data_IF_930385369557
#
_entry.id   IF_930385369557
#
_cell.length_a   1.000
_cell.length_b   1.000
_cell.length_c   1.000
_cell.angle_alpha   90.00
_cell.angle_beta   90.00
_cell.angle_gamma   90.00
#
_symmetry.space_group_name_H-M   'P 1'
#
loop_
_entity.id
_entity.type
_entity.pdbx_description
1 polymer ?
#
# COMPACT_ATOMS: atom_id res chain seq x y z
N UNK A 1 14.88 62.59 -44.77
CA UNK A 1 14.35 62.68 -43.55
C UNK A 1 13.48 62.29 -42.60
N UNK A 2 14.22 61.32 -41.71
CA UNK A 2 13.86 60.47 -40.86
C UNK A 2 14.23 59.24 -40.99
N UNK A 3 15.60 58.17 -40.32
CA UNK A 3 15.52 57.41 -40.11
C UNK A 3 15.39 57.00 -38.73
N UNK A 4 15.45 55.56 -38.45
CA UNK A 4 15.00 55.28 -37.11
C UNK A 4 14.18 53.44 -37.20
N UNK A 5 14.49 52.17 -37.06
CA UNK A 5 15.09 51.87 -36.41
C UNK A 5 15.65 50.32 -36.25
N UNK A 6 16.61 49.87 -36.04
CA UNK A 6 17.61 48.32 -36.24
C UNK A 6 17.78 48.13 -34.95
N UNK A 7 16.68 46.88 -34.47
CA UNK A 7 17.05 46.17 -33.21
C UNK A 7 18.06 45.30 -33.15
N UNK A 8 19.44 45.50 -32.95
CA UNK A 8 20.23 44.31 -32.53
C UNK A 8 20.13 43.97 -31.13
N UNK A 9 19.66 42.40 -31.37
CA UNK A 9 19.65 41.79 -30.28
C UNK A 9 20.80 41.34 -30.15
N UNK A 10 21.95 41.45 -28.85
CA UNK A 10 23.27 40.96 -28.57
C UNK A 10 22.55 40.03 -27.52
N UNK A 11 22.97 38.73 -27.84
CA UNK A 11 22.74 37.49 -27.05
C UNK A 11 23.88 37.18 -26.25
N UNK A 12 24.90 37.92 -25.16
CA UNK A 12 25.94 37.28 -24.66
C UNK A 12 25.53 36.03 -24.18
N UNK A 13 26.07 34.41 -24.53
CA UNK A 13 26.33 33.55 -24.03
C UNK A 13 27.38 33.40 -23.13
N UNK A 14 27.37 33.28 -22.15
CA UNK A 14 27.73 33.30 -20.54
C UNK A 14 28.03 32.32 -20.53
N UNK A 15 29.22 31.65 -21.00
CA UNK A 15 29.82 30.22 -20.80
C UNK A 15 29.83 29.88 -19.24
N UNK A 16 28.69 29.31 -18.63
CA UNK A 16 28.83 28.37 -17.26
C UNK A 16 29.99 27.66 -17.19
N UNK A 17 31.52 27.39 -17.11
CA UNK A 17 32.15 26.77 -16.77
C UNK A 17 31.58 25.52 -15.31
N UNK A 18 30.67 24.43 -15.69
CA UNK A 18 30.13 23.59 -15.22
C UNK A 18 31.16 23.03 -14.35
N UNK A 19 31.76 23.33 -13.28
CA UNK A 19 32.67 22.79 -12.32
C UNK A 19 31.95 20.99 -12.66
N UNK A 20 32.51 20.51 -12.79
CA UNK A 20 31.94 19.03 -12.64
C UNK A 20 33.06 18.52 -11.29
N UNK A 21 32.32 18.65 -9.88
CA UNK A 21 32.53 18.26 -9.03
C UNK A 21 32.40 16.34 -9.04
N UNK A 22 33.70 15.80 -9.57
CA UNK A 22 33.47 14.48 -9.86
C UNK A 22 33.10 14.08 -8.20
N UNK A 23 32.22 12.96 -7.82
CA UNK A 23 31.47 12.44 -6.57
C UNK A 23 32.35 11.80 -6.23
N UNK A 24 32.86 11.72 -4.96
CA UNK A 24 33.67 11.31 -3.76
C UNK A 24 33.39 9.40 -4.45
N UNK A 25 34.22 8.93 -5.02
CA UNK A 25 34.52 7.74 -5.37
C UNK A 25 34.62 6.68 -4.36
N UNK A 26 33.49 6.38 -3.89
CA UNK A 26 33.32 4.95 -3.61
C UNK A 26 33.85 4.02 -4.07
N UNK A 27 34.24 3.03 -3.66
CA UNK A 27 34.96 1.56 -4.13
C UNK A 27 33.69 0.95 -4.71
N UNK A 28 33.77 0.46 -5.78
CA UNK A 28 32.59 -0.09 -6.20
C UNK A 28 33.10 -1.54 -6.02
N UNK A 29 32.17 -2.84 -5.40
CA UNK A 29 32.58 -4.10 -5.34
C UNK A 29 31.53 -4.93 -6.03
N UNK A 30 32.36 -5.97 -6.96
CA UNK A 30 31.51 -7.00 -7.87
C UNK A 30 30.66 -7.95 -6.75
N UNK A 31 29.69 -8.53 -7.27
CA UNK A 31 28.92 -8.96 -6.51
C UNK A 31 30.01 -10.34 -6.26
N UNK A 32 30.15 -10.93 -4.98
CA UNK A 32 30.88 -12.07 -4.87
C UNK A 32 29.82 -13.31 -5.73
N UNK A 33 30.91 -14.27 -6.10
CA UNK A 33 29.83 -15.72 -6.81
C UNK A 33 28.81 -16.77 -5.35
N UNK A 34 29.32 -16.33 -4.77
CA UNK A 34 28.40 -16.82 -3.73
C UNK A 34 27.29 -16.15 -3.17
N UNK A 35 26.44 -16.54 -3.33
CA UNK A 35 24.89 -15.69 -2.91
C UNK A 35 24.68 -16.34 -1.25
N UNK A 36 24.43 -15.18 -0.10
CA UNK A 36 23.60 -16.14 1.00
C UNK A 36 22.82 -15.43 1.36
N UNK A 37 22.07 -14.19 0.64
CA UNK A 37 20.74 -13.91 1.05
C UNK A 37 19.40 -14.88 0.35
N UNK A 38 19.02 -15.32 1.18
CA UNK A 38 17.80 -16.62 0.34
C UNK A 38 16.62 -16.00 -0.01
N UNK A 39 16.37 -15.68 -1.65
CA UNK A 39 15.02 -15.43 -1.56
C UNK A 39 14.35 -16.41 -1.75
N UNK A 40 12.91 -15.35 -0.60
CA UNK A 40 11.66 -16.94 -0.44
C UNK A 40 10.60 -16.35 -1.49
N UNK A 41 10.88 -15.41 -1.80
CA UNK A 41 9.31 -15.27 -2.94
C UNK A 41 10.15 -13.98 -3.95
N UNK A 42 9.32 -13.79 -4.79
CA UNK A 42 9.69 -13.07 -6.04
C UNK A 42 8.46 -13.22 -6.89
N UNK A 43 7.68 -11.72 -7.30
CA UNK A 43 6.77 -11.82 -8.02
C UNK A 43 7.07 -10.32 -8.99
N UNK A 44 5.99 -9.72 -9.66
CA UNK A 44 6.47 -8.48 -10.21
C UNK A 44 7.02 -7.44 -9.89
N UNK A 45 6.28 -6.89 -8.77
CA UNK A 45 6.58 -6.14 -8.31
C UNK A 45 7.18 -6.16 -6.16
N UNK A 46 7.59 -7.12 -5.41
CA UNK A 46 7.54 -7.47 -5.02
C UNK A 46 8.79 -8.63 -4.95
N UNK A 47 9.59 -8.45 -3.72
CA UNK A 47 10.62 -9.64 -3.89
C UNK A 47 11.10 -9.79 -2.28
N UNK A 48 10.65 -10.71 -1.74
CA UNK A 48 10.89 -11.19 0.13
C UNK A 48 12.34 -11.63 0.06
N UNK A 49 12.83 -11.14 0.65
CA UNK A 49 14.31 -11.66 1.26
C UNK A 49 14.47 -12.46 2.83
N UNK A 50 15.22 -13.07 2.94
CA UNK A 50 15.58 -13.81 4.00
C UNK A 50 17.63 -13.75 4.30
N UNK A 51 17.78 -13.66 5.75
CA UNK A 51 18.97 -13.60 5.48
C UNK A 51 19.41 -14.28 6.67
N UNK A 52 20.45 -15.20 6.92
CA UNK A 52 20.70 -15.74 8.66
C UNK A 52 21.64 -14.33 9.35
N UNK A 53 20.80 -14.32 10.39
CA UNK A 53 21.09 -13.69 11.57
C UNK A 53 22.34 -14.31 12.00
N UNK A 54 23.64 -14.09 12.23
CA UNK A 54 25.02 -14.74 12.66
C UNK A 54 25.75 -13.83 13.30
N UNK A 55 24.73 -12.36 13.79
CA UNK A 55 25.16 -11.42 14.42
C UNK A 55 24.31 -11.26 15.97
N UNK A 56 25.02 -10.95 16.88
CA UNK A 56 24.14 -11.08 17.97
C UNK A 56 23.16 -10.36 18.13
N UNK A 57 22.13 -10.36 18.56
CA UNK A 57 20.70 -9.64 18.68
C UNK A 57 20.51 -8.30 18.76
N UNK A 58 21.47 -6.98 18.58
CA UNK A 58 21.82 -5.98 18.96
C UNK A 58 22.02 -4.82 17.88
N UNK A 59 22.55 -5.06 17.04
CA UNK A 59 22.68 -4.09 15.71
C UNK A 59 21.61 -4.11 14.54
N UNK A 60 21.32 -2.56 14.41
CA UNK A 60 20.45 -2.52 12.89
C UNK A 60 20.68 -2.68 11.65
N UNK A 61 20.25 -3.04 10.78
CA UNK A 61 20.44 -3.94 9.79
C UNK A 61 20.44 -2.79 8.82
N UNK A 62 20.92 -2.38 7.97
CA UNK A 62 21.10 -1.66 6.23
C UNK A 62 21.22 -2.51 5.11
N UNK A 63 20.28 -2.55 4.35
CA UNK A 63 19.95 -2.95 2.73
C UNK A 63 20.33 -2.17 1.76
N UNK A 64 20.73 -2.39 0.64
CA UNK A 64 21.43 -1.78 -0.56
C UNK A 64 20.74 -2.90 -1.29
N UNK A 65 19.87 -2.12 -2.14
CA UNK A 65 19.27 -2.39 -4.07
C UNK A 65 20.14 -1.62 -4.87
N UNK A 66 20.46 -2.69 -5.70
CA UNK A 66 21.17 -2.16 -7.48
C UNK A 66 19.94 -2.68 -8.37
N UNK A 67 19.72 -1.88 -9.91
CA UNK A 67 19.84 -3.31 -11.19
C UNK A 67 21.29 -3.15 -11.84
N UNK A 68 22.09 -2.92 -11.11
CA UNK A 68 23.63 -3.25 -11.78
C UNK A 68 23.96 -4.08 -10.37
N UNK A 69 25.39 -4.62 -10.90
CA UNK A 69 26.04 -5.90 -10.07
C UNK A 69 27.19 -4.73 -9.50
N UNK A 70 27.04 -3.73 -9.00
CA UNK A 70 27.81 -3.22 -8.23
C UNK A 70 27.30 -1.80 -6.95
N UNK A 71 27.78 -2.50 -5.98
CA UNK A 71 27.49 -1.10 -5.02
C UNK A 71 28.33 -0.53 -4.09
N UNK A 72 27.88 0.74 -3.71
CA UNK A 72 28.32 2.14 -3.41
C UNK A 72 28.54 1.57 -1.56
N UNK A 73 29.34 1.54 -0.86
CA UNK A 73 29.72 1.41 0.61
C UNK A 73 29.04 2.79 1.01
N UNK A 74 28.25 3.31 1.95
CA UNK A 74 27.68 4.41 2.39
C UNK A 74 29.34 5.07 3.21
N UNK A 75 29.36 6.17 3.05
CA UNK A 75 30.54 7.19 3.96
C UNK A 75 29.39 7.82 5.27
N UNK A 76 28.43 8.07 4.99
CA UNK A 76 27.35 8.41 6.13
C UNK A 76 26.11 8.15 6.19
N UNK A 77 25.32 8.12 6.79
CA UNK A 77 24.12 7.43 7.66
C UNK A 77 22.80 8.92 7.61
N UNK A 78 22.03 9.10 6.93
CA UNK A 78 20.95 10.30 7.24
C UNK A 78 19.91 9.63 7.51
N UNK A 79 19.26 10.49 8.44
CA UNK A 79 17.58 10.09 8.74
C UNK A 79 17.00 8.79 8.14
N UNK A 80 16.83 7.79 8.81
CA UNK A 80 16.25 6.29 8.12
C UNK A 80 16.28 6.81 6.53
N UNK A 81 17.07 6.69 5.87
CA UNK A 81 17.55 6.58 3.91
C UNK A 81 19.03 7.26 4.34
N UNK A 82 20.02 6.19 4.02
CA UNK A 82 21.50 6.17 3.38
C UNK A 82 21.05 7.32 2.27
N UNK A 83 21.25 8.61 1.98
CA UNK A 83 21.68 9.30 0.82
C UNK A 83 22.25 8.99 -0.19
N UNK A 84 21.51 8.28 -0.79
CA UNK A 84 22.07 8.07 -2.68
C UNK A 84 22.31 9.47 -3.14
N UNK A 85 23.27 9.97 -3.03
CA UNK A 85 24.07 10.90 -3.74
C UNK A 85 24.53 10.40 -5.29
N UNK A 86 24.28 9.30 -5.76
CA UNK A 86 25.13 8.64 -6.96
C UNK A 86 23.95 7.99 -8.13
N UNK A 87 22.74 7.87 -7.41
CA UNK A 87 21.92 7.09 -8.66
C UNK A 87 22.41 5.44 -8.49
N UNK A 88 23.02 5.01 -7.68
CA UNK A 88 23.97 3.70 -7.72
C UNK A 88 23.02 2.44 -7.25
N UNK A 89 21.97 2.77 -6.20
CA UNK A 89 20.96 2.15 -5.63
C UNK A 89 20.48 2.63 -4.24
N UNK A 90 19.55 2.44 -3.81
CA UNK A 90 18.60 2.39 -3.10
C UNK A 90 19.06 1.58 -1.28
N UNK A 91 19.23 2.64 -0.63
CA UNK A 91 19.46 2.27 0.83
C UNK A 91 18.10 2.47 1.66
N UNK A 92 17.82 1.18 2.45
CA UNK A 92 16.86 1.15 4.14
C UNK A 92 17.37 0.29 5.01
N UNK A 93 16.92 0.84 5.75
CA UNK A 93 16.88 0.93 7.49
C UNK A 93 16.34 -0.76 7.47
N UNK A 94 16.41 -1.21 8.34
CA UNK A 94 15.73 -3.09 8.23
C UNK A 94 15.17 -2.86 10.26
N UNK A 95 16.01 -1.91 10.78
CA UNK A 95 15.93 -1.84 12.39
C UNK A 95 16.83 -2.97 13.03
N UNK A 96 16.54 -3.40 14.05
CA UNK A 96 17.24 -4.20 15.15
C UNK A 96 17.06 -5.55 14.95
N UNK A 97 17.54 -6.62 14.75
CA UNK A 97 17.60 -8.23 14.38
C UNK A 97 16.62 -8.54 13.46
N UNK A 98 16.63 -7.71 12.04
CA UNK A 98 16.01 -7.82 10.99
C UNK A 98 16.51 -8.98 10.22
N UNK A 99 15.97 -10.26 10.11
CA UNK A 99 15.92 -10.96 9.06
C UNK A 99 15.50 -11.48 8.18
N UNK A 100 14.65 -10.49 7.76
CA UNK A 100 13.65 -10.47 6.81
C UNK A 100 13.69 -9.04 5.99
N UNK A 101 13.33 -9.13 4.35
CA UNK A 101 12.70 -7.54 4.41
C UNK A 101 11.75 -8.13 2.73
N UNK A 102 10.70 -7.21 3.06
CA UNK A 102 9.84 -7.19 1.49
C UNK A 102 10.78 -5.71 0.99
N UNK A 103 10.73 -5.58 -0.21
CA UNK A 103 11.29 -4.79 -1.06
C UNK A 103 9.99 -4.74 -1.85
N UNK A 104 9.02 -3.56 -2.12
CA UNK A 104 8.15 -3.27 -3.04
C UNK A 104 7.91 -1.90 -4.09
N UNK A 105 9.47 -1.27 -3.99
CA UNK A 105 9.73 0.15 -4.12
C UNK A 105 10.43 0.20 -5.46
N UNK A 106 9.59 0.47 -6.42
CA UNK A 106 9.85 1.05 -7.85
C UNK A 106 10.60 -0.49 -8.53
N UNK A 107 10.89 -1.35 -8.36
CA UNK A 107 11.06 -2.78 -9.06
C UNK A 107 9.94 -2.42 -10.28
N UNK A 108 10.64 -3.09 -11.48
CA UNK A 108 10.50 -3.36 -12.74
C UNK A 108 10.36 -4.61 -13.48
N UNK A 109 9.35 -5.21 -14.20
CA UNK A 109 9.38 -6.38 -14.25
C UNK A 109 10.64 -6.61 -15.13
N UNK A 110 10.68 -8.06 -15.06
CA UNK A 110 11.57 -9.00 -16.00
C UNK A 110 13.08 -8.14 -16.12
N UNK A 111 13.66 -7.44 -14.63
CA UNK A 111 14.90 -6.75 -14.24
C UNK A 111 15.04 -7.52 -13.14
N UNK A 112 16.14 -7.68 -13.62
CA UNK A 112 17.95 -8.25 -12.64
C UNK A 112 18.18 -7.27 -11.76
N UNK A 113 17.78 -7.52 -9.91
CA UNK A 113 17.83 -6.36 -9.01
C UNK A 113 19.58 -7.85 -8.07
N UNK A 114 19.86 -6.71 -7.28
CA UNK A 114 21.22 -6.74 -6.73
C UNK A 114 20.71 -6.54 -5.57
N UNK A 115 21.18 -7.40 -4.38
CA UNK A 115 20.79 -7.02 -3.23
C UNK A 115 22.36 -7.14 -2.09
N UNK A 116 22.29 -6.22 -1.08
CA UNK A 116 23.58 -6.49 0.12
C UNK A 116 22.91 -6.18 1.00
N UNK A 117 22.82 -7.16 2.35
CA UNK A 117 22.69 -6.30 3.66
C UNK A 117 23.89 -6.60 4.40
N UNK A 118 23.64 -5.57 5.50
CA UNK A 118 24.67 -6.34 6.88
C UNK A 118 24.25 -5.14 7.76
N UNK A 119 24.74 -5.50 8.95
CA UNK A 119 24.42 -4.84 10.26
C UNK A 119 25.14 -3.73 10.22
N UNK A 120 25.08 -2.51 11.13
CA UNK A 120 25.72 -1.65 11.07
C UNK A 120 26.66 -1.66 12.82
N UNK A 121 27.73 -2.22 12.72
CA UNK A 121 28.25 -2.89 14.46
C UNK A 121 28.77 -1.88 15.31
N UNK A 122 28.71 -0.39 14.90
CA UNK A 122 29.36 0.61 15.66
C UNK A 122 28.01 2.16 15.44
N UNK A 123 26.51 1.66 15.80
CA UNK A 123 25.59 2.75 15.69
C UNK A 123 25.34 3.51 16.81
N UNK A 124 25.90 3.48 17.81
CA UNK A 124 26.30 3.98 18.94
C UNK A 124 27.45 4.87 19.28
N UNK A 125 28.34 4.96 18.43
CA UNK A 125 29.50 5.55 18.19
C UNK A 125 28.92 6.63 16.94
N UNK A 126 28.55 6.05 15.96
CA UNK A 126 28.03 6.92 14.66
C UNK A 126 26.94 8.03 15.15
N UNK A 127 26.33 7.89 16.08
CA UNK A 127 25.24 8.10 16.50
C UNK A 127 25.53 9.69 17.58
N UNK A 128 26.56 9.22 18.32
CA UNK A 128 27.28 10.40 19.61
C UNK A 128 28.37 10.82 18.90
N UNK A 129 29.67 10.55 17.90
CA UNK A 129 30.43 11.35 17.42
C UNK A 129 30.48 11.57 16.10
N UNK A 130 29.80 10.89 15.06
CA UNK A 130 29.40 10.91 13.86
C UNK A 130 30.90 10.04 13.43
N UNK A 131 31.23 9.08 13.92
CA UNK A 131 32.04 8.35 13.48
C UNK A 131 31.61 7.95 11.87
N UNK A 132 32.25 6.84 10.89
CA UNK A 132 31.84 6.57 10.04
C UNK A 132 31.77 5.30 10.41
N UNK A 133 30.33 4.50 10.03
CA UNK A 133 30.04 3.83 9.69
C UNK A 133 30.76 1.98 9.52
N UNK A 134 30.48 1.35 10.38
CA UNK A 134 31.23 -0.31 10.46
C UNK A 134 30.42 -1.03 10.46
N UNK A 135 30.48 -2.26 9.36
CA UNK A 135 29.38 -2.98 8.70
C UNK A 135 30.07 -4.55 9.49
N UNK A 136 28.96 -5.08 9.31
CA UNK A 136 29.41 -6.89 9.92
C UNK A 136 29.62 -7.02 7.95
N UNK A 137 30.45 -8.51 8.05
CA UNK A 137 30.01 -9.18 6.29
C UNK A 137 28.91 -8.56 5.97
N UNK A 138 28.81 -8.77 4.65
CA UNK A 138 28.37 -8.15 3.66
C UNK A 138 27.85 -9.37 3.02
N UNK A 139 26.41 -9.48 3.39
CA UNK A 139 25.48 -10.94 2.58
C UNK A 139 24.92 -10.33 1.07
N UNK A 140 24.71 -11.30 0.12
CA UNK A 140 24.54 -10.94 -1.14
C UNK A 140 23.46 -11.86 -2.02
N UNK A 141 22.67 -11.05 -2.50
CA UNK A 141 21.42 -12.02 -3.58
C UNK A 141 21.30 -11.34 -4.47
N UNK A 142 21.13 -11.73 -5.40
CA UNK A 142 20.42 -11.86 -6.90
C UNK A 142 18.91 -12.24 -7.09
N UNK A 143 18.64 -11.32 -7.90
CA UNK A 143 17.06 -12.16 -8.67
C UNK A 143 16.66 -11.11 -9.60
N UNK A 144 15.77 -11.64 -10.63
CA UNK A 144 15.26 -11.10 -11.38
C UNK A 144 13.44 -11.44 -11.14
N UNK A 145 12.90 -10.17 -10.87
CA UNK A 145 11.62 -10.26 -11.30
C UNK A 145 10.63 -10.61 -12.29
N UNK A 146 9.65 -11.13 -11.95
CA UNK A 146 8.55 -12.07 -12.75
C UNK A 146 8.45 -10.77 -13.50
N UNK A 147 7.98 -11.48 -15.29
CA UNK A 147 7.28 -10.78 -16.06
C UNK A 147 5.40 -10.96 -15.34
N UNK A 148 4.56 -9.64 -15.26
CA UNK A 148 3.63 -9.45 -15.07
C UNK A 148 2.80 -10.09 -15.96
N UNK A 149 2.05 -10.89 -16.06
CA UNK A 149 0.83 -11.72 -17.03
C UNK A 149 -0.20 -10.57 -17.75
N UNK A 150 -0.07 -11.33 -19.14
CA UNK A 150 -1.28 -9.15 -19.73
C UNK A 150 -2.48 -9.45 -19.04
N UNK A 151 -3.24 -10.05 -18.33
CA UNK A 151 -4.26 -10.41 -17.72
C UNK A 151 -4.33 -9.38 -16.69
N UNK A 152 -3.35 -9.55 -16.12
CA UNK A 152 -2.89 -8.48 -15.05
C UNK A 152 -2.60 -6.27 -15.16
N UNK A 153 -2.41 -6.90 -16.60
CA UNK A 153 -1.59 -5.34 -16.88
C UNK A 153 -3.10 -4.61 -17.25
N UNK A 154 -4.50 -5.40 -17.55
CA UNK A 154 -5.68 -4.92 -18.29
C UNK A 154 -6.24 -3.68 -17.30
N UNK A 155 -5.96 -2.33 -17.13
CA UNK A 155 -6.62 -1.26 -16.33
C UNK A 155 -7.98 -1.15 -17.09
N UNK A 156 -8.64 -0.92 -15.79
CA UNK A 156 -10.28 -0.75 -15.88
C UNK A 156 -10.52 0.54 -14.62
N UNK A 157 -10.42 1.73 -16.15
CA UNK A 157 -10.72 3.02 -14.91
C UNK A 157 -12.00 3.36 -14.71
N UNK A 158 -12.11 3.49 -14.04
CA UNK A 158 -13.56 3.08 -13.19
C UNK A 158 -14.46 4.27 -13.62
N UNK A 159 -13.98 5.76 -14.37
CA UNK A 159 -14.20 6.63 -14.75
C UNK A 159 -14.69 6.91 -16.37
N UNK A 160 -14.13 5.27 -17.03
CA UNK A 160 -13.67 5.35 -18.45
C UNK A 160 -15.82 5.00 -18.60
N UNK A 161 -16.48 5.86 -19.50
CA UNK A 161 -18.19 5.84 -19.77
C UNK A 161 -18.16 4.60 -19.55
N UNK A 162 -17.67 3.40 -19.42
CA UNK A 162 -18.23 2.21 -19.60
C UNK A 162 -18.92 1.70 -17.88
N UNK A 163 -17.89 2.07 -17.74
CA UNK A 163 -18.00 1.74 -15.96
C UNK A 163 -18.80 3.40 -15.37
N UNK A 164 -18.08 4.29 -15.74
CA UNK A 164 -19.04 5.65 -15.20
C UNK A 164 -18.85 6.13 -13.85
N UNK A 165 -17.95 6.16 -13.21
CA UNK A 165 -17.63 7.01 -11.99
C UNK A 165 -17.18 8.10 -12.22
N UNK A 166 -18.05 8.97 -11.26
CA UNK A 166 -17.82 10.57 -11.47
C UNK A 166 -17.24 11.15 -10.06
N UNK A 167 -16.00 10.79 -10.38
CA UNK A 167 -15.44 11.23 -8.83
C UNK A 167 -15.60 12.91 -8.18
N UNK A 168 -16.14 13.08 -6.84
CA UNK A 168 -16.66 14.84 -6.24
C UNK A 168 -18.13 14.96 -6.86
N UNK A 169 -18.34 14.10 -7.22
CA UNK A 169 -20.59 14.47 -7.81
C UNK A 169 -21.50 13.95 -6.24
N UNK A 170 -20.87 13.92 -5.41
CA UNK A 170 -21.63 13.60 -3.95
C UNK A 170 -22.73 12.21 -4.02
N UNK A 171 -22.61 11.24 -5.67
CA UNK A 171 -23.50 10.21 -5.81
C UNK A 171 -22.98 9.07 -5.78
N UNK A 172 -23.15 7.84 -5.78
CA UNK A 172 -22.73 6.62 -5.56
C UNK A 172 -21.93 6.37 -6.45
N UNK A 173 -19.92 5.84 -6.05
CA UNK A 173 -19.74 5.48 -6.87
C UNK A 173 -19.45 3.71 -7.04
N UNK A 174 -20.14 3.21 -5.72
CA UNK A 174 -19.91 1.72 -5.88
C UNK A 174 -20.21 1.27 -7.23
N UNK A 175 -21.51 1.31 -7.49
CA UNK A 175 -21.83 0.57 -8.93
C UNK A 175 -21.21 0.76 -10.29
N UNK A 176 -20.63 1.74 -10.12
CA UNK A 176 -19.12 1.94 -10.96
C UNK A 176 -18.26 1.26 -10.92
N UNK A 177 -17.69 1.17 -9.87
CA UNK A 177 -16.61 0.51 -9.25
C UNK A 177 -16.70 -0.80 -9.25
N UNK A 178 -17.71 -1.62 -9.12
CA UNK A 178 -18.44 -2.64 -9.19
C UNK A 178 -18.20 -3.46 -10.70
N UNK A 179 -18.72 -2.77 -11.42
CA UNK A 179 -18.50 -2.88 -12.95
C UNK A 179 -16.73 -3.37 -12.84
N UNK A 180 -16.24 -2.22 -12.55
CA UNK A 180 -14.91 -2.26 -13.17
C UNK A 180 -13.97 -3.82 -12.57
N UNK A 181 -14.26 -3.46 -11.03
CA UNK A 181 -14.04 -4.82 -10.60
C UNK A 181 -14.45 -6.43 -11.24
N UNK A 182 -15.52 -6.29 -11.20
CA UNK A 182 -16.06 -7.59 -11.79
C UNK A 182 -15.62 -8.01 -13.40
N UNK A 183 -15.28 -7.10 -14.43
CA UNK A 183 -14.64 -6.73 -15.53
C UNK A 183 -13.49 -7.63 -15.41
N UNK A 184 -12.70 -7.35 -14.03
CA UNK A 184 -11.17 -7.43 -13.84
C UNK A 184 -11.45 -9.00 -13.61
N UNK A 185 -12.35 -9.32 -12.28
CA UNK A 185 -12.71 -10.95 -12.06
C UNK A 185 -13.13 -11.61 -13.28
N UNK A 186 -13.33 -10.97 -14.19
CA UNK A 186 -14.18 -11.83 -15.46
C UNK A 186 -12.90 -12.30 -16.16
N UNK A 187 -11.64 -11.18 -16.60
CA UNK A 187 -10.72 -11.68 -16.82
C UNK A 187 -9.34 -12.01 -16.05
N UNK A 188 -9.85 -12.59 -14.89
CA UNK A 188 -9.08 -13.77 -13.60
C UNK A 188 -7.78 -12.75 -13.39
N UNK A 189 -7.82 -11.05 -13.07
CA UNK A 189 -7.31 -10.28 -12.55
C UNK A 189 -6.91 -8.87 -13.21
N UNK A 190 -6.33 -8.00 -12.72
CA UNK A 190 -6.33 -6.49 -13.64
C UNK A 190 -6.15 -5.57 -12.57
N UNK A 191 -6.17 -4.05 -12.84
CA UNK A 191 -5.36 -2.97 -12.05
C UNK A 191 -7.92 -2.66 -12.54
N UNK A 192 -7.92 -2.53 -11.33
CA UNK A 192 -8.90 -1.10 -11.17
C UNK A 192 -8.48 -0.11 -10.69
N UNK A 193 -8.67 0.69 -11.28
CA UNK A 193 -8.00 2.01 -11.47
C UNK A 193 -8.87 3.30 -11.26
N UNK A 194 -8.53 4.24 -10.00
CA UNK A 194 -9.15 5.38 -9.97
C UNK A 194 -8.58 6.75 -9.92
N UNK A 195 -8.62 7.50 -10.67
CA UNK A 195 -8.32 8.42 -10.74
C UNK A 195 -8.45 9.28 -9.61
N UNK A 196 -7.70 10.42 -9.70
CA UNK A 196 -7.89 11.26 -8.82
C UNK A 196 -9.23 12.22 -8.20
N UNK A 197 -9.60 12.32 -7.09
CA UNK A 197 -10.99 12.56 -6.95
C UNK A 197 -11.71 11.57 -5.23
N UNK A 198 -12.57 12.43 -5.13
CA UNK A 198 -13.74 11.94 -4.02
C UNK A 198 -14.39 10.72 -4.76
N UNK A 199 -14.45 9.74 -3.99
CA UNK A 199 -15.69 8.47 -4.64
C UNK A 199 -16.47 8.33 -3.40
N UNK A 200 -17.43 8.18 -3.36
CA UNK A 200 -18.67 8.01 -2.18
C UNK A 200 -19.04 6.56 -2.92
N UNK A 201 -19.42 5.83 -1.28
CA UNK A 201 -19.46 4.29 -1.63
C UNK A 201 -20.67 3.82 -0.44
N UNK A 202 -21.34 3.58 -1.11
CA UNK A 202 -22.23 2.33 -0.36
C UNK A 202 -22.90 1.28 -1.31
N UNK A 203 -23.61 0.65 -0.31
CA UNK A 203 -24.19 -0.87 -1.01
C UNK A 203 -25.54 -0.74 -1.35
N UNK A 204 -26.15 -1.20 -2.46
CA UNK A 204 -27.30 -1.00 -2.70
C UNK A 204 -28.54 -2.59 -3.08
N UNK A 205 -28.29 -3.18 -1.69
CA UNK A 205 -29.36 -4.60 -1.78
C UNK A 205 -30.29 -3.89 -1.38
N UNK A 206 -31.03 -5.11 -2.51
CA UNK A 206 -32.43 -4.75 -2.07
C UNK A 206 -33.32 -5.36 -1.42
N UNK A 207 -32.45 -5.98 -0.23
CA UNK A 207 -33.16 -6.33 0.95
C UNK A 207 -32.95 -5.70 2.15
N UNK A 208 -32.00 -4.08 1.77
CA UNK A 208 -31.57 -3.66 2.95
C UNK A 208 -32.79 -1.84 2.95
N UNK A 209 -33.67 -1.65 3.77
CA UNK A 209 -34.90 -0.91 3.82
C UNK A 209 -34.25 0.43 4.55
N UNK A 210 -34.28 1.14 4.87
CA UNK A 210 -34.49 2.75 5.63
C UNK A 210 -35.23 2.96 6.39
N UNK A 211 -35.21 2.19 7.58
CA UNK A 211 -36.33 2.74 8.90
C UNK A 211 -35.19 2.94 9.78
N UNK A 212 -36.54 4.44 10.02
CA UNK A 212 -35.69 6.07 10.48
C UNK A 212 -34.63 6.67 10.30
N UNK A 213 -34.19 6.62 9.13
CA UNK A 213 -33.12 6.56 8.77
C UNK A 213 -31.81 5.46 9.23
N UNK A 214 -32.37 4.24 9.63
CA UNK A 214 -31.82 3.37 9.79
C UNK A 214 -31.38 2.20 8.63
N UNK A 215 -30.26 1.48 8.26
CA UNK A 215 -30.40 0.35 7.13
C UNK A 215 -30.66 -0.55 8.38
N UNK A 216 -31.71 -1.25 7.74
CA UNK A 216 -32.63 -2.55 8.52
C UNK A 216 -32.15 -3.56 7.07
N UNK A 217 -31.95 -4.88 7.79
CA UNK A 217 -32.42 -5.81 7.00
C UNK A 217 -33.53 -6.94 7.67
N UNK A 218 -34.17 -7.76 7.38
CA UNK A 218 -35.18 -8.40 7.80
C UNK A 218 -34.33 -9.61 8.25
N UNK A 219 -34.93 -10.63 9.37
CA UNK A 219 -34.83 -12.21 9.63
C UNK A 219 -34.65 -13.05 8.38
N UNK A 220 -33.87 -13.68 7.90
CA UNK A 220 -34.08 -14.61 6.86
C UNK A 220 -33.51 -13.83 5.16
N UNK A 221 -33.49 -12.60 5.65
CA UNK A 221 -32.95 -11.84 4.08
C UNK A 221 -31.21 -12.21 4.34
N UNK A 222 -30.79 -12.47 2.89
CA UNK A 222 -29.22 -11.97 2.77
C UNK A 222 -29.29 -11.23 2.14
N UNK A 223 -27.89 -10.53 2.95
CA UNK A 223 -27.05 -9.58 2.87
C UNK A 223 -25.89 -10.01 2.56
N UNK A 224 -24.79 -8.96 1.33
CA UNK A 224 -22.74 -9.44 1.16
C UNK A 224 -22.94 -9.30 2.77
N UNK A 225 -21.39 -9.48 3.23
CA UNK A 225 -21.11 -9.22 3.95
C UNK A 225 -19.74 -7.90 4.03
N UNK A 226 -19.95 -7.63 2.91
CA UNK A 226 -18.37 -6.78 2.01
C UNK A 226 -19.11 -6.23 0.91
N UNK A 227 -18.42 -5.31 0.58
CA UNK A 227 -18.63 -4.29 -1.40
C UNK A 227 -18.15 -5.22 -2.01
N UNK A 228 -16.43 -5.56 -2.09
CA UNK A 228 -15.86 -6.13 -3.12
C UNK A 228 -15.65 -7.70 -2.27
N UNK A 229 -15.93 -9.09 -2.89
CA UNK A 229 -15.48 -10.52 -2.65
C UNK A 229 -14.80 -10.90 -3.29
N UNK A 230 -13.38 -10.91 -3.17
CA UNK A 230 -12.43 -11.04 -4.37
C UNK A 230 -11.94 -12.25 -3.93
N UNK A 231 -12.15 -12.86 -5.63
CA UNK A 231 -12.13 -14.46 -5.46
C UNK A 231 -11.29 -14.59 -6.73
N UNK A 232 -10.80 -13.78 -7.43
CA UNK A 232 -9.24 -13.74 -8.60
C UNK A 232 -8.32 -13.51 -7.91
N UNK A 233 -7.25 -14.16 -8.37
CA UNK A 233 -5.57 -13.80 -8.30
C UNK A 233 -5.45 -12.44 -8.59
N UNK A 234 -4.50 -11.76 -8.67
CA UNK A 234 -3.64 -10.45 -8.93
C UNK A 234 -4.91 -9.04 -9.14
N UNK A 235 -5.61 -9.29 -8.36
CA UNK A 235 -6.47 -8.06 -8.64
C UNK A 235 -5.92 -6.55 -7.93
N UNK A 236 -5.90 -5.60 -8.23
CA UNK A 236 -5.33 -4.11 -7.71
C UNK A 236 -6.03 -3.06 -7.50
N UNK A 237 -6.29 -3.00 -6.68
CA UNK A 237 -7.25 -1.16 -6.46
C UNK A 237 -5.79 -0.28 -6.47
N UNK A 238 -5.88 0.38 -7.49
CA UNK A 238 -5.19 1.44 -7.54
C UNK A 238 -5.55 2.79 -7.68
N UNK A 239 -5.25 3.93 -6.81
CA UNK A 239 -5.52 5.22 -7.02
C UNK A 239 -4.26 6.02 -7.13
N UNK A 240 -4.69 7.28 -8.12
CA UNK A 240 -3.93 8.47 -8.25
C UNK A 240 -2.63 9.06 -7.27
N UNK A 241 -1.53 9.84 -7.44
CA UNK A 241 -0.73 10.44 -6.45
C UNK A 241 -1.26 11.99 -6.74
N UNK A 242 -0.55 12.35 -5.56
CA UNK A 242 0.05 14.24 -6.10
C UNK A 242 1.58 13.94 -6.21
N UNK A 243 2.26 15.32 -6.80
CA UNK A 243 3.27 15.52 -7.47
C UNK A 243 4.56 15.10 -5.95
N UNK A 244 3.80 14.95 -4.85
CA UNK A 244 4.72 14.85 -3.34
C UNK A 244 4.54 13.15 -3.07
N UNK A 245 3.76 12.34 -4.06
CA UNK A 245 3.41 11.10 -3.46
C UNK A 245 2.36 10.40 -2.74
N UNK A 246 2.07 11.49 -2.64
CA UNK A 246 0.68 11.19 -1.13
C UNK A 246 -0.57 11.00 -2.19
N UNK A 247 -1.70 9.73 -1.64
CA UNK A 247 -2.60 9.47 -2.39
C UNK A 247 -3.59 10.61 -2.83
N UNK A 248 -4.05 10.62 -3.77
CA UNK A 248 -4.87 11.38 -4.32
C UNK A 248 -6.72 10.89 -5.05
N UNK A 249 -6.61 9.59 -4.92
CA UNK A 249 -8.42 8.81 -4.68
C UNK A 249 -8.42 8.35 -3.37
N UNK A 250 -9.64 9.36 -2.64
CA UNK A 250 -10.20 9.12 -1.49
C UNK A 250 -11.46 8.57 -1.53
N UNK A 251 -11.46 7.68 -1.74
CA UNK A 251 -12.51 6.37 -0.58
C UNK A 251 -13.47 6.41 0.47
N UNK A 252 -14.51 7.14 0.16
CA UNK A 252 -15.31 7.68 1.89
C UNK A 252 -16.65 6.18 1.55
N UNK A 253 -16.38 5.66 3.06
CA UNK A 253 -17.37 4.40 3.38
C UNK A 253 -18.26 5.40 3.90
N UNK A 254 -19.81 4.48 2.99
CA UNK A 254 -21.27 4.81 3.85
C UNK A 254 -21.98 3.36 4.33
N UNK A 255 -23.18 3.26 5.00
CA UNK A 255 -24.08 2.20 4.91
C UNK A 255 -24.88 2.77 4.26
N UNK A 256 -25.81 1.98 3.68
CA UNK A 256 -26.87 1.77 3.05
C UNK A 256 -27.61 3.53 3.22
N UNK A 257 -27.94 4.26 1.51
CA UNK A 257 -28.61 5.37 1.20
C UNK A 257 -27.84 6.38 2.31
N UNK A 258 -26.56 6.12 1.90
CA UNK A 258 -25.30 7.40 2.60
C UNK A 258 -25.71 7.51 4.21
N UNK A 259 -26.05 6.51 4.71
CA UNK A 259 -26.01 6.54 6.30
C UNK A 259 -24.65 6.40 6.96
N UNK A 260 -24.24 6.87 7.94
CA UNK A 260 -22.75 7.35 8.39
C UNK A 260 -22.55 5.85 8.62
N UNK A 261 -21.55 5.19 8.77
CA UNK A 261 -20.65 4.04 9.24
C UNK A 261 -20.79 3.54 10.51
N UNK A 262 -20.52 4.56 11.49
CA UNK A 262 -20.88 4.40 13.30
C UNK A 262 -22.43 4.24 13.17
N UNK A 263 -22.96 4.11 12.33
CA UNK A 263 -24.64 3.27 12.75
C UNK A 263 -24.31 1.83 12.34
N UNK A 264 -25.21 1.01 12.24
CA UNK A 264 -25.06 -0.73 12.56
C UNK A 264 -26.47 -0.67 11.52
N UNK A 265 -25.70 -2.00 10.52
CA UNK A 265 -26.78 -3.12 9.76
C UNK A 265 -28.00 -3.38 10.60
N UNK A 266 -28.86 -3.02 11.41
CA UNK A 266 -29.85 -4.15 12.20
C UNK A 266 -30.30 -5.43 11.42
N UNK A 267 -29.92 -6.39 12.14
CA UNK A 267 -31.14 -7.86 11.94
C UNK A 267 -32.41 -7.61 12.48
N UNK A 268 -33.78 -6.86 11.96
CA UNK A 268 -34.98 -7.44 13.03
C UNK A 268 -35.69 -8.79 12.73
N UNK A 269 -36.37 -8.89 13.71
CA UNK A 269 -37.42 -10.24 14.21
C UNK A 269 -38.43 -9.20 13.27
N UNK A 270 -39.90 -9.81 12.95
CA UNK A 270 -40.58 -9.82 12.44
C UNK A 270 -41.82 -8.67 12.89
N UNK A 271 -41.66 -8.75 14.16
CA UNK A 271 -41.94 -7.42 14.94
C UNK A 271 -41.26 -6.69 15.38
N UNK A 272 -40.30 -6.57 14.79
CA UNK A 272 -39.35 -5.11 14.62
C UNK A 272 -38.42 -4.92 15.73
N UNK A 273 -38.50 -6.06 16.89
CA UNK A 273 -37.03 -6.42 17.44
C UNK A 273 -35.97 -6.28 16.88
N UNK A 274 -35.10 -5.67 17.74
CA UNK A 274 -33.31 -5.96 17.14
C UNK A 274 -32.95 -7.34 17.39
N UNK A 275 -32.65 -8.34 16.75
CA UNK A 275 -32.31 -10.13 17.25
C UNK A 275 -30.31 -9.69 17.02
N UNK A 276 -30.19 -9.34 15.64
CA UNK A 276 -28.51 -8.98 15.96
C UNK A 276 -27.72 -7.84 15.08
N UNK A 277 -26.69 -7.40 14.74
CA UNK A 277 -26.35 -6.66 13.94
C UNK A 277 -24.98 -6.80 13.11
N UNK A 278 -25.32 -6.84 11.98
CA UNK A 278 -24.25 -6.89 11.17
C UNK A 278 -22.76 -6.72 10.62
N UNK A 279 -21.85 -7.28 10.19
CA UNK A 279 -20.49 -6.57 10.28
C UNK A 279 -20.71 -6.48 8.85
N UNK A 280 -19.81 -5.11 8.47
CA UNK A 280 -19.57 -4.77 6.78
C UNK A 280 -18.10 -4.48 6.16
N UNK A 281 -17.71 -5.13 5.14
CA UNK A 281 -16.33 -5.00 5.34
C UNK A 281 -15.95 -4.25 3.99
N UNK A 282 -15.29 -3.58 3.40
CA UNK A 282 -14.73 -2.78 2.10
C UNK A 282 -14.04 -4.33 1.36
N UNK A 283 -13.29 -4.62 1.61
CA UNK A 283 -12.71 -6.02 1.06
C UNK A 283 -12.52 -7.47 1.75
N UNK A 284 -13.35 -8.45 0.96
CA UNK A 284 -13.00 -9.66 1.32
C UNK A 284 -12.27 -10.73 0.65
N UNK A 285 -11.36 -11.57 1.21
CA UNK A 285 -9.90 -12.12 0.22
C UNK A 285 -10.93 -13.46 0.50
N UNK A 286 -10.85 -14.42 -0.79
CA UNK A 286 -10.96 -15.73 -0.64
C UNK A 286 -10.28 -16.55 -1.63
N UNK A 287 -9.04 -17.06 -1.22
CA UNK A 287 -8.28 -18.23 -1.81
C UNK A 287 -7.69 -16.91 -2.76
N UNK A 288 -7.05 -16.38 -2.86
CA UNK A 288 -6.59 -15.09 -3.30
C UNK A 288 -4.79 -15.58 -3.02
N UNK A 289 -4.24 -14.79 -4.79
CA UNK A 289 -2.63 -14.61 -4.83
C UNK A 289 -2.90 -13.49 -5.31
N UNK A 290 -1.77 -12.52 -4.66
CA UNK A 290 -1.56 -11.25 -4.92
C UNK A 290 -2.87 -10.03 -5.45
N UNK A 291 -3.01 -9.91 -4.11
CA UNK A 291 -3.80 -8.99 -4.42
C UNK A 291 -3.18 -7.34 -3.95
N UNK A 292 -3.29 -6.41 -4.34
CA UNK A 292 -2.91 -5.09 -4.38
C UNK A 292 -4.10 -3.98 -3.98
N UNK A 293 -3.56 -3.21 -2.71
CA UNK A 293 -4.08 -1.97 -2.37
C UNK A 293 -2.84 -0.60 -2.43
N UNK A 294 -3.30 0.26 -3.53
CA UNK A 294 -2.07 1.00 -3.60
C UNK A 294 -2.53 2.86 -4.18
N UNK A 295 -1.81 3.60 -3.22
CA UNK A 295 -2.27 4.88 -3.55
C UNK A 295 -3.59 5.24 -3.66
N UNK A 296 -4.05 5.18 -1.82
CA UNK A 296 -5.85 5.59 -1.46
C UNK A 296 -5.43 6.08 -0.04
N UNK A 297 -6.79 6.98 -0.38
CA UNK A 297 -7.22 7.39 1.18
C UNK A 297 -8.38 6.78 1.14
N UNK A 298 -8.70 5.72 1.96
CA UNK A 298 -9.56 5.51 2.42
C UNK A 298 -10.30 5.83 4.32
N UNK A 299 -11.19 6.55 3.94
CA UNK A 299 -12.15 6.86 5.25
C UNK A 299 -13.43 5.86 5.72
N UNK A 300 -13.80 5.62 6.58
CA UNK A 300 -14.60 4.06 6.77
C UNK A 300 -15.88 4.74 7.48
N UNK A 301 -15.80 6.49 7.78
CA UNK A 301 -16.70 6.50 7.98
C UNK A 301 -17.43 6.68 9.48
N UNK A 302 -16.67 5.74 9.65
CA UNK A 302 -17.13 5.50 11.42
C UNK A 302 -16.38 6.00 12.39
N UNK A 303 -16.92 7.67 12.47
CA UNK A 303 -16.37 8.19 13.41
C UNK A 303 -16.48 7.50 14.44
N UNK A 304 -15.09 6.93 15.71
CA UNK A 304 -15.58 6.60 16.69
C UNK A 304 -16.68 7.11 18.03
N UNK A 305 -17.43 6.27 18.29
CA UNK A 305 -18.58 6.43 19.53
C UNK A 305 -18.22 5.63 20.65
N UNK A 306 -18.86 6.21 21.98
CA UNK A 306 -18.83 5.77 23.33
C UNK A 306 -20.04 4.97 23.29
N UNK A 307 -19.77 3.13 23.49
CA UNK A 307 -20.50 2.32 23.46
C UNK A 307 -21.22 1.99 24.32
N UNK A 308 -20.40 2.31 25.75
CA UNK A 308 -20.64 1.67 26.85
C UNK A 308 -20.00 0.65 27.09
N UNK A 309 -19.25 0.15 27.09
CA UNK A 309 -18.80 -1.22 26.49
C UNK A 309 -17.22 -1.38 27.01
N UNK A 310 -16.83 -1.69 28.05
CA UNK A 310 -15.27 -2.29 28.64
C UNK A 310 -15.10 -3.20 27.53
N UNK A 311 -13.66 -3.07 26.61
CA UNK A 311 -13.20 -4.15 25.87
C UNK A 311 -11.90 -3.97 26.04
N UNK A 312 -11.12 -4.81 26.71
CA UNK A 312 -9.67 -5.02 27.39
C UNK A 312 -8.85 -4.34 26.21
N UNK A 313 -8.26 -3.22 26.14
CA UNK A 313 -7.14 -2.79 25.39
C UNK A 313 -5.89 -2.62 26.27
N UNK A 314 -5.01 -2.59 25.56
CA UNK A 314 -3.33 -2.28 26.39
C UNK A 314 -3.51 -0.67 26.74
N UNK A 315 -3.78 -0.14 25.86
CA UNK A 315 -4.01 1.76 25.98
C UNK A 315 -5.46 1.84 26.45
N UNK A 316 -5.49 2.23 28.00
CA UNK A 316 -6.39 2.98 29.04
C UNK A 316 -7.20 4.34 27.87
N UNK A 317 -6.91 4.88 26.87
CA UNK A 317 -7.32 5.93 26.35
C UNK A 317 -7.98 5.78 25.00
N UNK A 318 -7.84 4.34 24.60
CA UNK A 318 -8.74 4.22 23.27
C UNK A 318 -9.89 3.48 23.55
N UNK A 319 -11.29 4.27 23.11
CA UNK A 319 -12.55 3.84 22.51
C UNK A 319 -12.74 2.38 22.85
N UNK A 320 -14.09 1.88 23.34
CA UNK A 320 -14.68 0.55 23.37
C UNK A 320 -14.51 -0.11 21.83
N UNK A 321 -13.87 -0.85 21.43
CA UNK A 321 -13.45 -1.59 20.31
C UNK A 321 -14.49 -2.41 19.85
N UNK A 322 -15.56 -1.60 18.86
CA UNK A 322 -16.21 -2.28 17.99
C UNK A 322 -15.55 -2.72 16.80
N UNK A 323 -15.94 -4.17 16.30
CA UNK A 323 -15.38 -5.20 15.57
C UNK A 323 -16.23 -5.00 14.22
N UNK A 324 -17.29 -4.10 14.14
CA UNK A 324 -18.25 -4.03 13.07
C UNK A 324 -17.59 -3.56 11.73
N UNK A 325 -16.71 -2.92 10.98
CA UNK A 325 -16.31 -2.97 9.99
C UNK A 325 -14.67 -3.04 9.71
N UNK A 326 -13.91 -3.84 8.93
CA UNK A 326 -12.89 -3.92 8.31
C UNK A 326 -12.22 -3.53 6.96
N UNK A 327 -11.34 -3.06 6.62
CA UNK A 327 -10.85 -2.74 5.45
C UNK A 327 -10.55 -3.92 4.96
N UNK A 328 -10.06 -5.24 5.14
CA UNK A 328 -9.37 -6.07 4.65
C UNK A 328 -9.81 -7.14 5.60
N UNK A 329 -10.98 -8.15 5.11
CA UNK A 329 -10.82 -9.36 6.23
C UNK A 329 -10.63 -10.55 5.00
N UNK A 330 -10.15 -11.83 5.72
CA UNK A 330 -10.16 -13.15 5.42
C UNK A 330 -10.54 -14.08 6.72
N UNK A 331 -10.47 -15.24 6.44
CA UNK A 331 -10.93 -16.12 7.76
C UNK A 331 -10.03 -17.24 7.90
N UNK A 332 -9.51 -18.52 8.72
CA UNK A 332 -8.93 -19.61 8.89
C UNK A 332 -8.73 -20.23 7.70
N UNK A 333 -9.71 -20.65 6.93
CA UNK A 333 -10.03 -21.51 5.42
C UNK A 333 -10.10 -20.81 4.49
N UNK A 334 -9.87 -19.08 4.67
CA UNK A 334 -9.47 -18.68 3.37
C UNK A 334 -7.86 -18.14 3.48
N UNK A 335 -7.45 -18.53 2.13
CA UNK A 335 -5.87 -18.17 2.02
C UNK A 335 -5.60 -16.61 1.46
N UNK A 336 -5.19 -15.97 1.89
CA UNK A 336 -4.75 -14.53 1.17
C UNK A 336 -3.07 -14.91 0.92
N UNK A 337 -2.87 -14.96 -0.07
CA UNK A 337 -0.93 -14.87 -0.40
C UNK A 337 -0.73 -13.80 -1.01
N UNK A 338 0.29 -12.95 -0.76
CA UNK A 338 1.40 -12.06 -0.95
C UNK A 338 0.12 -10.39 -1.37
N UNK A 339 -0.82 -10.49 -0.04
CA UNK A 339 -1.78 -9.00 0.00
C UNK A 339 -0.51 -7.95 0.29
N UNK A 340 -0.67 -7.35 -0.72
CA UNK A 340 0.34 -5.44 -0.63
C UNK A 340 -0.61 -4.31 -0.73
N UNK A 341 -0.20 -3.65 0.94
CA UNK A 341 -0.88 -2.52 0.97
C UNK A 341 0.34 -1.62 1.49
N UNK A 342 0.12 -0.91 0.19
CA UNK A 342 1.37 0.45 0.00
C UNK A 342 0.69 1.78 -0.52
N UNK A 343 1.26 2.57 0.44
CA UNK A 343 0.96 3.97 0.23
C UNK A 343 -0.43 4.26 0.07
N UNK A 344 -1.31 3.67 1.52
CA UNK A 344 -2.86 4.02 1.65
C UNK A 344 -2.31 4.48 3.02
N UNK A 345 -3.61 5.54 3.26
CA UNK A 345 -3.73 6.27 3.84
C UNK A 345 -5.21 5.66 4.53
N UNK A 346 -5.45 5.60 5.90
CA UNK A 346 -6.64 4.59 6.16
C UNK A 346 -6.74 5.39 7.06
N UNK A 347 -7.99 5.94 7.87
CA UNK A 347 -9.07 6.14 9.09
C UNK A 347 -10.52 6.31 9.17
N UNK A 348 -11.08 6.08 10.32
CA UNK A 348 -12.26 5.86 10.84
C UNK A 348 -12.70 4.87 10.89
N UNK A 349 -12.57 3.75 10.70
CA UNK A 349 -12.22 2.33 11.16
C UNK A 349 -13.03 1.96 12.81
N UNK A 350 -14.02 1.29 12.72
CA UNK A 350 -14.42 0.66 13.88
C UNK A 350 -13.66 -0.97 14.34
N UNK A 351 -13.02 -0.89 15.23
CA UNK A 351 -12.14 -2.17 15.06
C UNK A 351 -10.69 -2.15 14.39
N UNK A 352 -10.40 -3.45 13.74
CA UNK A 352 -8.98 -3.95 12.83
C UNK A 352 -9.15 -3.30 11.14
N UNK A 353 -8.30 -2.71 11.00
CA UNK A 353 -8.27 -2.38 9.81
C UNK A 353 -7.97 -3.88 8.67
N UNK A 354 -6.79 -4.70 9.55
CA UNK A 354 -6.76 -5.72 8.30
C UNK A 354 -6.80 -7.01 8.94
N UNK A 355 -8.43 -7.79 9.28
CA UNK A 355 -8.56 -9.37 9.84
C UNK A 355 -8.34 -10.37 9.28
N UNK A 356 -7.50 -11.14 10.17
CA UNK A 356 -7.56 -12.54 9.90
C UNK A 356 -8.61 -13.54 11.16
N UNK A 357 -9.71 -14.06 10.76
CA UNK A 357 -10.02 -14.53 11.80
C UNK A 357 -10.15 -15.85 11.77
N UNK A 358 -9.99 -16.61 13.30
CA UNK A 358 -10.16 -17.60 13.36
C UNK A 358 -11.57 -18.51 12.92
N UNK A 359 -11.82 -19.49 12.38
CA UNK A 359 -12.65 -19.98 11.98
C UNK A 359 -13.13 -20.85 13.53
N UNK A 360 -14.61 -20.27 13.64
CA UNK A 360 -15.60 -21.16 14.57
C UNK A 360 -15.93 -22.29 14.23
#
# INVERSE_FOLDING_TARGET
>A
MIFKNHSFIFIFSTVALLSWVAPASGEVTPLPSEQTIEVKEVGYHHVTLRWQDKVEWQHPWLIQRSARPEFVTPTELKNNQAADNTGAGTFRWLGINASNYVDLDGLNEDTDYYYRVAAVTNMTEYRKTGAAPEFSEWQYGAIKTDILPDKQKQVYDVTDKKYGAIPGDGENDYPAILRAYEAAERAKGGIIYLPAGNYDLWPEDRNVTLEDGQPVVRLGDSVPSALFTISSDNITFLGDTLGDGEPASFLQLYLWGKVPATQWLEVRNRDGSVKDVRRYHLFVLRNVENFTLRNLDIDAGAVPVNTGKEWYSLDQKRYEWDISNKLIATWSHMQAKNVIVDNVDTRNWRGEVYYNGGGS
#
